data_IF_551009467076
#
_entry.id   IF_551009467076
#
_cell.length_a   1.000
_cell.length_b   1.000
_cell.length_c   1.000
_cell.angle_alpha   90.00
_cell.angle_beta   90.00
_cell.angle_gamma   90.00
#
_symmetry.space_group_name_H-M   'P 1'
#
loop_
_entity.id
_entity.type
_entity.pdbx_description
1 polymer ?
#
# COMPACT_ATOMS: atom_id res chain seq x y z
N UNK A 1 4.44 25.15 27.93
CA UNK A 1 2.61 25.21 27.18
C UNK A 1 3.20 24.13 26.10
N UNK A 2 3.19 23.01 26.65
CA UNK A 2 2.69 21.89 25.29
C UNK A 2 0.89 21.86 24.86
N UNK A 3 0.53 21.94 23.48
CA UNK A 3 -0.45 22.64 23.07
C UNK A 3 -1.09 21.35 22.94
N UNK A 4 -2.73 20.76 23.60
CA UNK A 4 -3.28 19.98 23.54
C UNK A 4 -3.94 20.31 21.63
N UNK A 5 -3.45 19.26 21.04
CA UNK A 5 -4.68 19.19 19.77
C UNK A 5 -5.47 17.78 20.03
N UNK A 6 -6.80 18.17 19.98
CA UNK A 6 -7.92 17.02 19.57
C UNK A 6 -7.52 16.75 18.31
N UNK A 7 -8.20 15.13 18.01
CA UNK A 7 -9.06 15.47 16.48
C UNK A 7 -8.23 14.86 15.87
N UNK A 8 -7.75 13.38 15.57
CA UNK A 8 -8.31 12.68 14.48
C UNK A 8 -7.36 12.64 13.79
N UNK A 9 -6.29 13.40 13.49
CA UNK A 9 -5.29 13.10 11.72
C UNK A 9 -3.82 13.02 12.39
N UNK A 10 -3.27 12.18 13.23
CA UNK A 10 -1.38 11.85 13.28
C UNK A 10 -1.73 10.46 12.64
N UNK A 11 -1.49 10.48 11.25
CA UNK A 11 -1.13 9.65 10.06
C UNK A 11 0.17 9.28 10.90
N UNK A 12 0.46 7.83 11.17
CA UNK A 12 1.88 7.20 11.15
C UNK A 12 2.91 7.48 10.69
N UNK A 13 3.47 8.56 10.48
CA UNK A 13 4.63 9.00 9.27
C UNK A 13 5.92 9.20 10.29
N UNK A 14 5.72 9.32 11.41
CA UNK A 14 6.87 9.47 12.44
C UNK A 14 7.34 7.97 13.28
N UNK A 15 8.55 7.69 12.95
CA UNK A 15 9.37 6.49 13.22
C UNK A 15 9.85 7.13 14.81
N UNK A 16 9.69 8.42 15.25
CA UNK A 16 9.98 9.41 16.47
C UNK A 16 9.38 9.65 17.19
N UNK A 17 7.70 9.87 16.64
CA UNK A 17 6.46 10.22 17.60
C UNK A 17 6.06 8.79 18.47
N UNK A 18 6.03 8.79 19.85
CA UNK A 18 5.59 7.62 20.69
C UNK A 18 4.22 7.36 19.89
N UNK A 19 3.67 6.24 20.30
CA UNK A 19 2.23 5.71 20.50
C UNK A 19 1.69 6.75 21.71
N UNK A 20 0.14 6.35 21.33
CA UNK A 20 -0.47 7.03 22.01
C UNK A 20 -0.62 6.02 23.23
N UNK A 21 -1.80 5.71 24.28
CA UNK A 21 -1.76 5.20 25.50
C UNK A 21 -2.80 4.00 25.32
N UNK A 22 -2.73 3.20 24.17
CA UNK A 22 -3.33 1.92 23.33
C UNK A 22 -2.34 1.57 22.61
N UNK A 23 -1.28 1.46 21.76
CA UNK A 23 -1.02 1.05 20.47
C UNK A 23 0.53 0.62 20.94
N UNK A 24 0.70 -0.55 20.31
CA UNK A 24 2.28 -1.06 19.96
C UNK A 24 2.96 -0.72 19.86
N UNK A 25 3.86 -0.56 19.68
CA UNK A 25 4.86 0.61 19.06
C UNK A 25 5.86 -0.62 18.15
N UNK A 26 5.49 -1.09 16.98
CA UNK A 26 6.45 -2.11 16.37
C UNK A 26 7.32 -1.54 15.41
N UNK A 27 8.62 -2.23 15.01
CA UNK A 27 9.77 -1.61 13.98
C UNK A 27 9.34 -1.06 12.84
N UNK A 28 8.23 -1.04 12.37
CA UNK A 28 6.96 -1.26 10.96
C UNK A 28 6.49 -0.32 11.18
N UNK A 29 5.98 0.30 12.42
CA UNK A 29 4.83 1.08 13.13
C UNK A 29 4.25 0.90 14.06
N UNK A 30 3.60 2.20 14.62
CA UNK A 30 2.67 1.84 16.02
C UNK A 30 0.99 1.20 15.21
N UNK A 31 0.86 0.42 16.39
CA UNK A 31 -0.53 -0.17 15.76
C UNK A 31 -1.57 -0.06 16.94
N UNK A 32 -2.49 0.71 16.13
CA UNK A 32 -4.36 0.74 16.82
C UNK A 32 -5.08 -0.78 16.61
N UNK A 33 -5.04 -1.24 17.85
CA UNK A 33 -5.73 -2.37 17.64
C UNK A 33 -7.52 -2.67 18.08
N UNK A 34 -8.23 -1.41 18.23
CA UNK A 34 -9.02 -1.09 18.70
C UNK A 34 -10.02 -0.82 17.81
N UNK A 35 -9.76 -0.41 16.63
CA UNK A 35 -10.24 0.16 15.39
C UNK A 35 -10.31 -1.00 14.43
N UNK A 36 -11.06 -1.81 13.58
CA UNK A 36 -11.27 -2.12 12.26
C UNK A 36 -10.40 -1.00 11.12
N UNK A 37 -10.58 0.04 11.28
CA UNK A 37 -10.19 1.16 10.84
C UNK A 37 -8.59 1.09 10.16
N UNK A 38 -7.87 1.20 11.83
CA UNK A 38 -6.78 1.85 11.93
C UNK A 38 -6.00 0.35 11.58
N UNK A 39 -6.16 -0.70 11.77
CA UNK A 39 -5.73 -2.16 10.72
C UNK A 39 -5.67 -2.60 9.61
N UNK A 40 -6.93 -1.87 8.72
CA UNK A 40 -7.09 -1.49 7.29
C UNK A 40 -6.00 -0.89 7.00
N UNK A 41 -5.41 0.45 7.47
CA UNK A 41 -4.78 1.42 7.30
C UNK A 41 -3.34 1.23 7.14
N UNK A 42 -3.08 -0.14 8.15
CA UNK A 42 -1.89 -0.49 8.53
C UNK A 42 -1.35 -1.54 7.73
N UNK A 43 -2.19 -2.39 6.87
CA UNK A 43 -1.85 -3.31 5.61
C UNK A 43 -1.97 -2.49 4.38
N UNK A 44 -3.00 -1.76 4.14
CA UNK A 44 -2.50 -0.49 3.09
C UNK A 44 -1.37 -0.16 2.99
N UNK A 45 -0.78 0.51 4.13
CA UNK A 45 0.48 1.05 3.96
C UNK A 45 1.78 0.14 3.66
N UNK A 46 1.61 -0.73 4.82
CA UNK A 46 2.60 -2.13 4.11
C UNK A 46 2.26 -3.11 2.85
N UNK A 47 1.56 -3.20 2.57
CA UNK A 47 1.02 -3.55 1.17
C UNK A 47 1.36 -2.58 0.20
N UNK A 48 0.75 -1.41 0.11
CA UNK A 48 1.57 -0.56 -0.96
C UNK A 48 3.17 -0.38 -1.18
N UNK A 49 3.55 -0.36 0.11
CA UNK A 49 5.11 -0.49 0.12
C UNK A 49 6.19 -1.94 -0.35
N UNK A 50 5.66 -2.59 0.06
CA UNK A 50 6.37 -3.64 -0.30
C UNK A 50 5.58 -4.02 -1.88
N UNK A 51 4.55 -4.12 -2.32
CA UNK A 51 3.48 -4.35 -3.52
C UNK A 51 4.06 -3.67 -4.91
N UNK A 52 4.57 -2.12 -4.28
CA UNK A 52 4.80 -1.28 -5.49
C UNK A 52 6.37 -1.42 -5.66
N UNK A 53 7.19 -1.67 -5.05
CA UNK A 53 8.52 -2.32 -4.52
C UNK A 53 8.70 -3.37 -5.85
N UNK A 54 8.02 -4.49 -5.48
CA UNK A 54 8.03 -5.84 -6.21
C UNK A 54 7.70 -5.40 -7.25
N UNK A 55 6.82 -4.90 -7.52
CA UNK A 55 5.84 -4.41 -8.79
C UNK A 55 6.42 -4.02 -9.96
N UNK A 56 7.56 -2.73 -9.13
CA UNK A 56 8.18 -1.73 -10.16
C UNK A 56 9.70 -3.00 -10.57
N UNK A 57 10.05 -3.64 -10.14
CA UNK A 57 11.04 -4.37 -9.84
C UNK A 57 10.99 -5.45 -10.80
N UNK A 58 9.76 -6.00 -10.78
CA UNK A 58 9.45 -6.98 -11.99
C UNK A 58 9.21 -6.70 -13.49
N UNK A 59 8.45 -5.17 -13.53
CA UNK A 59 8.64 -4.25 -14.14
C UNK A 59 10.21 -3.95 -15.21
N UNK A 60 10.63 -3.57 -14.44
CA UNK A 60 11.88 -3.21 -14.90
C UNK A 60 12.76 -4.68 -15.76
N UNK A 61 12.45 -6.04 -14.93
CA UNK A 61 13.42 -7.22 -15.39
C UNK A 61 12.47 -7.56 -16.80
N UNK A 62 11.14 -7.61 -16.76
CA UNK A 62 10.35 -7.68 -17.84
C UNK A 62 10.32 -7.17 -19.45
N UNK A 63 10.65 -5.95 -18.98
CA UNK A 63 11.19 -4.70 -19.69
C UNK A 63 12.41 -5.26 -19.59
N UNK A 64 13.74 -5.59 -19.35
CA UNK A 64 14.53 -5.91 -20.28
C UNK A 64 14.87 -6.83 -20.64
N UNK A 65 14.07 -8.07 -20.50
CA UNK A 65 13.87 -8.77 -21.03
C UNK A 65 13.00 -8.85 -22.80
N UNK A 66 12.09 -8.14 -22.05
CA UNK A 66 11.69 -7.55 -23.95
C UNK A 66 12.69 -6.52 -24.90
N UNK A 67 13.09 -5.73 -24.43
CA UNK A 67 14.33 -4.97 -25.25
C UNK A 67 15.57 -6.15 -25.60
N UNK A 68 15.96 -7.01 -24.62
CA UNK A 68 17.00 -7.82 -25.23
C UNK A 68 16.29 -8.71 -26.51
N UNK A 69 15.44 -8.99 -26.73
CA UNK A 69 14.68 -9.94 -27.04
C UNK A 69 14.91 -9.72 -28.82
N UNK A 70 15.64 -9.08 -28.85
CA UNK A 70 16.13 -8.13 -30.38
C UNK A 70 16.00 -9.48 -31.87
N UNK A 71 14.58 -9.42 -32.27
CA UNK A 71 14.29 -10.25 -33.22
C UNK A 71 13.21 -12.03 -33.12
N UNK A 72 13.32 -12.44 -32.00
CA UNK A 72 12.86 -13.47 -31.76
C UNK A 72 11.22 -13.73 -31.28
N UNK A 73 10.00 -13.78 -31.58
CA UNK A 73 8.98 -13.43 -31.32
C UNK A 73 8.76 -14.09 -30.22
N UNK A 74 9.56 -15.41 -29.56
CA UNK A 74 9.17 -16.05 -28.51
C UNK A 74 9.69 -15.46 -27.43
N UNK A 75 10.90 -14.75 -27.41
CA UNK A 75 10.93 -14.03 -25.72
C UNK A 75 10.14 -12.84 -25.73
N UNK A 76 9.77 -12.12 -26.59
CA UNK A 76 9.01 -10.93 -26.85
C UNK A 76 7.43 -11.12 -26.28
N UNK A 77 7.00 -12.39 -27.01
CA UNK A 77 5.49 -12.91 -25.60
C UNK A 77 5.74 -13.39 -24.86
N UNK A 78 6.54 -13.94 -24.68
CA UNK A 78 6.96 -14.52 -23.16
C UNK A 78 7.36 -12.69 -21.99
N UNK A 79 8.15 -12.02 -22.36
CA UNK A 79 8.34 -10.79 -21.63
C UNK A 79 7.26 -10.16 -21.76
N UNK A 80 6.13 -9.68 -22.56
CA UNK A 80 5.30 -9.45 -22.60
C UNK A 80 3.87 -10.14 -21.61
N UNK A 81 3.72 -10.73 -21.48
CA UNK A 81 3.13 -12.14 -20.61
C UNK A 81 3.77 -11.78 -18.76
N UNK A 82 4.62 -11.65 -18.86
CA UNK A 82 5.71 -10.97 -17.29
C UNK A 82 5.05 -9.66 -16.81
N UNK A 83 5.17 -8.92 -18.14
CA UNK A 83 4.74 -7.32 -17.74
C UNK A 83 3.21 -7.68 -17.15
N UNK A 84 2.30 -7.85 -17.97
CA UNK A 84 1.02 -8.11 -18.07
C UNK A 84 0.36 -8.33 -17.11
N UNK A 85 1.26 -9.79 -16.01
CA UNK A 85 1.02 -10.43 -15.01
C UNK A 85 1.19 -9.67 -14.09
N UNK A 86 2.91 -8.31 -14.00
CA UNK A 86 2.81 -8.04 -12.94
C UNK A 86 1.67 -6.62 -12.76
N UNK A 87 1.65 -6.02 -14.20
CA UNK A 87 0.65 -4.92 -14.17
C UNK A 87 -1.04 -5.53 -13.59
N UNK A 88 -1.36 -6.67 -14.02
CA UNK A 88 -2.76 -7.07 -13.25
C UNK A 88 -2.96 -7.30 -11.93
N UNK A 89 -1.07 -8.02 -11.21
CA UNK A 89 -1.06 -8.08 -9.66
C UNK A 89 -1.28 -6.60 -9.22
N UNK A 90 -0.70 -5.45 -10.01
CA UNK A 90 -0.99 -4.08 -9.31
C UNK A 90 -2.18 -3.13 -9.39
N UNK A 91 -2.97 -3.54 -10.95
CA UNK A 91 -4.24 -3.44 -10.91
C UNK A 91 -5.39 -3.82 -9.98
N UNK A 92 -5.00 -5.29 -9.25
CA UNK A 92 -5.90 -6.26 -8.08
C UNK A 92 -5.61 -5.47 -7.08
N UNK A 93 -4.18 -5.00 -6.49
CA UNK A 93 -3.87 -4.07 -5.43
C UNK A 93 -4.84 -2.81 -5.47
N UNK A 94 -4.69 -1.78 -6.36
CA UNK A 94 -5.43 -0.63 -5.90
C UNK A 94 -6.62 -0.81 -6.52
N UNK A 95 -7.72 -2.05 -6.77
CA UNK A 95 -8.80 -1.99 -7.16
C UNK A 95 -9.25 -2.33 -5.62
N UNK A 96 -8.79 -3.36 -4.99
CA UNK A 96 -9.21 -3.68 -3.68
C UNK A 96 -8.64 -2.71 -2.73
N UNK A 97 -7.70 -1.56 -2.63
CA UNK A 97 -8.04 -0.25 -1.82
C UNK A 97 -9.30 0.70 -2.46
N UNK A 98 -9.47 0.70 -3.66
CA UNK A 98 -10.82 1.46 -4.00
C UNK A 98 -11.91 0.98 -3.41
N UNK A 99 -12.70 -0.91 -3.25
CA UNK A 99 -13.13 -0.99 -2.58
C UNK A 99 -13.50 -0.81 -0.83
N UNK A 100 -12.13 -1.11 -0.82
CA UNK A 100 -12.01 -0.85 0.89
C UNK A 100 -12.01 1.02 1.34
N UNK A 101 -11.78 1.57 0.04
CA UNK A 101 -12.12 3.13 0.45
C UNK A 101 -13.20 3.48 0.46
N UNK A 102 -13.80 2.98 -0.64
CA UNK A 102 -15.72 3.11 -1.04
C UNK A 102 -16.44 2.65 0.39
N UNK A 103 -16.78 1.53 0.96
CA UNK A 103 -16.81 0.45 1.64
C UNK A 103 -16.76 0.91 2.91
N UNK A 104 -15.12 1.07 3.61
CA UNK A 104 -14.57 1.80 4.36
C UNK A 104 -14.92 3.09 5.41
N UNK A 105 -14.86 3.84 4.02
CA UNK A 105 -15.57 5.17 4.76
C UNK A 105 -16.60 5.57 4.32
N UNK A 106 -17.31 5.24 3.33
CA UNK A 106 -18.43 5.58 2.65
C UNK A 106 -20.09 4.78 3.57
N UNK A 107 -19.74 3.55 4.38
CA UNK A 107 -20.59 3.24 4.72
C UNK A 107 -20.96 2.64 6.01
N UNK A 108 -19.33 2.68 6.43
CA UNK A 108 -19.02 2.51 8.10
C UNK A 108 -18.99 3.77 8.74
N UNK A 109 -18.71 4.82 7.92
CA UNK A 109 -18.76 6.46 8.51
C UNK A 109 -17.79 6.54 9.84
N UNK A 110 -16.50 6.31 9.43
CA UNK A 110 -15.40 6.26 10.40
C UNK A 110 -14.88 7.65 10.13
N UNK A 111 -15.18 8.57 11.39
CA UNK A 111 -14.52 10.22 11.20
C UNK A 111 -13.37 9.50 11.47
N UNK A 112 -12.19 10.13 10.30
CA UNK A 112 -10.80 9.95 10.57
C UNK A 112 -10.39 9.77 9.13
N UNK A 113 -10.63 9.35 8.15
CA UNK A 113 -10.31 9.61 6.93
C UNK A 113 -10.62 11.08 5.86
N UNK A 114 -9.58 12.29 6.46
CA UNK A 114 -8.97 12.92 5.59
C UNK A 114 -7.94 13.97 6.03
N UNK A 115 -7.45 14.55 5.77
CA UNK A 115 -5.68 14.84 6.12
C UNK A 115 -6.08 16.02 7.58
#
# INVERSE_FOLDING_TARGET
>A
MVARAGTGVIYAIDPFAGCTNNAINTAIGCIQADDAGGFAQYLLRIGIGMGGGIAFLLIIFGGFQILTSAGNPERLNEGKELVSSAIAGLLMVIFSIFLLKIIGVDILGIPGFGP
#
